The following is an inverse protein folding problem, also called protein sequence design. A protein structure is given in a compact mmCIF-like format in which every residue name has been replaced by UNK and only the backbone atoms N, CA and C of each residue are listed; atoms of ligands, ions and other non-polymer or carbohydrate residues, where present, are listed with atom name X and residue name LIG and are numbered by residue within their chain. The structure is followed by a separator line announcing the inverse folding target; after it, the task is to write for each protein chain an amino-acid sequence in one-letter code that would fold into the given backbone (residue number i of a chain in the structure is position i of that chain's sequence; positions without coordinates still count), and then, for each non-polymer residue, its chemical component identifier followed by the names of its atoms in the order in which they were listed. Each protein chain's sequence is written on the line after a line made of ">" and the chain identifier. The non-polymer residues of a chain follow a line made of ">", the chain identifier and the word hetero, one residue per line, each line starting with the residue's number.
data_IF_461356201661
#
_entry.id   IF_461356201661
#
_cell.length_a   1.000
_cell.length_b   1.000
_cell.length_c   1.000
_cell.angle_alpha   90.00
_cell.angle_beta   90.00
_cell.angle_gamma   90.00
#
_symmetry.space_group_name_H-M   'P 1'
#
loop_
_entity.id
_entity.type
_entity.pdbx_description
1 polymer ?
#
# COMPACT_ATOMS: atom_id res chain seq x y z
N UNK A 1 -0.04 22.28 40.71
CA UNK A 1 0.30 21.23 40.50
C UNK A 1 -0.21 20.97 39.19
N UNK A 2 -2.16 21.29 38.85
CA UNK A 2 -2.59 20.92 37.72
C UNK A 2 -1.82 22.22 37.07
N UNK A 3 -1.83 22.94 36.67
CA UNK A 3 -1.27 23.51 35.49
C UNK A 3 -0.22 23.13 34.94
N UNK A 4 0.94 22.73 35.64
CA UNK A 4 2.22 22.09 34.99
C UNK A 4 1.92 20.77 34.45
N UNK A 5 1.13 19.81 34.81
CA UNK A 5 0.36 18.73 34.53
C UNK A 5 -0.14 19.00 32.48
N UNK A 6 -0.60 20.03 32.67
CA UNK A 6 -1.55 20.42 31.76
C UNK A 6 -0.02 21.24 30.46
N UNK A 7 0.85 21.82 31.15
CA UNK A 7 1.61 22.38 29.82
C UNK A 7 2.69 21.31 29.40
N UNK A 8 2.69 19.95 30.56
CA UNK A 8 3.45 18.66 30.16
C UNK A 8 2.40 18.22 28.76
N UNK A 9 1.31 17.95 28.73
CA UNK A 9 0.42 17.49 28.46
C UNK A 9 0.15 18.29 26.84
N UNK A 10 0.20 20.13 27.09
CA UNK A 10 0.44 20.47 25.71
C UNK A 10 1.69 20.06 25.15
N UNK A 11 3.11 20.46 25.81
CA UNK A 11 4.13 19.88 25.41
C UNK A 11 4.10 18.49 24.63
N UNK A 12 4.25 17.76 24.92
CA UNK A 12 3.61 15.92 24.72
C UNK A 12 2.92 15.75 23.06
N UNK A 13 1.27 16.56 23.35
CA UNK A 13 0.68 16.62 22.08
C UNK A 13 1.78 17.47 20.98
N UNK A 14 2.05 18.21 21.15
CA UNK A 14 2.52 19.58 20.16
C UNK A 14 3.88 19.11 19.67
N UNK A 15 4.38 18.21 20.41
CA UNK A 15 5.69 17.28 19.72
C UNK A 15 5.54 16.07 18.67
N UNK A 16 4.13 15.32 18.97
CA UNK A 16 3.57 14.02 18.72
C UNK A 16 2.73 14.70 16.87
N UNK A 17 2.09 15.90 17.45
CA UNK A 17 2.04 16.49 16.11
C UNK A 17 3.19 17.14 15.38
N UNK A 18 3.76 18.10 15.75
CA UNK A 18 4.86 17.93 14.88
C UNK A 18 5.87 16.63 13.94
N UNK A 19 6.00 15.68 15.28
CA UNK A 19 6.58 14.71 14.85
C UNK A 19 5.84 13.91 13.40
N UNK A 20 4.28 13.86 13.64
CA UNK A 20 3.41 13.40 12.92
C UNK A 20 3.57 14.25 11.53
N UNK A 21 3.42 15.44 11.26
CA UNK A 21 3.70 16.69 10.27
C UNK A 21 4.83 16.32 9.60
N UNK A 22 6.03 15.87 9.76
CA UNK A 22 7.92 15.58 9.66
C UNK A 22 7.48 14.26 9.07
N UNK A 23 6.58 13.62 9.49
CA UNK A 23 6.91 11.84 9.00
C UNK A 23 5.74 11.96 7.99
N UNK A 24 4.65 12.81 7.68
CA UNK A 24 3.90 13.01 6.53
C UNK A 24 4.42 13.76 5.36
N UNK A 25 5.24 14.73 6.02
CA UNK A 25 6.08 15.41 4.86
C UNK A 25 7.56 14.54 3.95
N UNK A 26 8.01 13.75 4.93
CA UNK A 26 8.91 13.06 4.83
C UNK A 26 8.59 11.87 3.94
N UNK A 27 7.34 11.10 3.93
CA UNK A 27 6.84 10.81 3.03
C UNK A 27 5.99 11.42 1.68
N UNK A 28 5.86 11.85 1.55
CA UNK A 28 4.98 12.68 1.04
C UNK A 28 6.31 12.92 -0.12
N UNK A 29 8.05 13.16 0.19
CA UNK A 29 8.88 13.81 -0.53
C UNK A 29 10.04 12.31 -0.74
N UNK A 30 9.35 11.47 -0.01
CA UNK A 30 10.45 9.91 0.05
C UNK A 30 8.90 9.15 -1.31
N UNK A 31 7.82 9.05 -1.69
CA UNK A 31 6.86 8.76 -2.30
C UNK A 31 6.86 9.50 -3.26
N UNK A 32 7.34 11.00 -3.68
CA UNK A 32 7.10 11.65 -4.77
C UNK A 32 7.94 11.07 -5.92
N UNK A 33 7.10 11.33 -6.75
CA UNK A 33 7.86 9.92 -8.24
C UNK A 33 8.68 10.70 -8.91
N UNK A 34 10.31 9.87 -8.77
CA UNK A 34 11.33 10.84 -9.60
C UNK A 34 11.25 11.14 -10.88
N UNK A 35 11.55 11.83 -11.86
CA UNK A 35 11.44 12.42 -12.96
C UNK A 35 11.51 11.33 -14.17
N UNK A 36 11.99 10.10 -14.06
CA UNK A 36 12.02 9.14 -14.76
C UNK A 36 11.26 7.78 -14.38
N UNK A 37 10.20 7.88 -13.00
CA UNK A 37 9.54 6.81 -12.22
C UNK A 37 8.22 6.99 -12.56
N UNK A 38 7.67 5.79 -12.75
CA UNK A 38 5.92 5.73 -13.62
C UNK A 38 5.14 6.58 -12.05
N UNK A 39 4.36 7.15 -12.19
CA UNK A 39 3.91 8.12 -11.12
C UNK A 39 2.57 7.03 -11.53
N UNK A 40 2.18 6.80 -9.56
CA UNK A 40 0.85 6.07 -9.40
C UNK A 40 0.08 6.72 -8.77
N UNK A 41 -1.15 7.11 -9.37
CA UNK A 41 -1.73 8.08 -8.55
C UNK A 41 -2.77 6.81 -7.33
N UNK A 42 -2.37 6.69 -6.28
CA UNK A 42 -3.21 5.91 -5.09
C UNK A 42 -4.10 6.88 -3.58
N UNK A 43 -5.22 6.48 -4.26
CA UNK A 43 -6.03 6.92 -3.39
C UNK A 43 -6.15 6.21 -2.12
N UNK A 44 -6.24 6.75 -0.64
CA UNK A 44 -5.64 5.95 0.19
C UNK A 44 -6.85 6.62 1.21
N UNK A 45 -7.92 6.28 1.36
CA UNK A 45 -9.10 7.41 1.94
C UNK A 45 -9.10 8.76 1.27
N UNK A 46 -9.29 9.74 2.15
CA UNK A 46 -9.05 11.79 1.48
C UNK A 46 -7.76 11.97 0.91
N UNK A 47 -6.78 11.15 0.99
CA UNK A 47 -5.81 11.05 0.53
C UNK A 47 -5.02 11.15 -0.45
N UNK A 48 -5.19 12.25 -1.28
CA UNK A 48 -4.60 11.65 -2.91
C UNK A 48 -2.96 11.66 -2.64
N UNK A 49 -2.49 11.03 -3.24
CA UNK A 49 -0.64 11.02 -3.53
C UNK A 49 -0.66 10.18 -4.53
N UNK A 50 0.32 11.31 -4.88
CA UNK A 50 1.16 10.58 -6.50
C UNK A 50 2.11 9.99 -5.94
N UNK A 51 2.07 8.56 -5.85
CA UNK A 51 3.26 7.80 -5.56
C UNK A 51 4.46 7.26 -6.70
N UNK A 52 5.57 7.22 -6.55
CA UNK A 52 6.54 6.45 -7.12
C UNK A 52 6.43 4.75 -7.03
N UNK A 53 5.46 3.98 -7.77
CA UNK A 53 5.64 2.52 -7.18
C UNK A 53 7.17 2.15 -6.72
N UNK A 54 8.03 2.34 -7.34
CA UNK A 54 9.58 1.25 -7.04
C UNK A 54 9.62 1.92 -5.61
N UNK A 55 9.55 3.59 -4.89
CA UNK A 55 9.48 3.41 -3.72
C UNK A 55 8.87 3.45 -2.84
N UNK A 56 7.23 2.82 -3.35
CA UNK A 56 6.21 2.44 -2.21
C UNK A 56 6.67 1.06 -2.24
N UNK A 57 6.92 0.09 -3.06
CA UNK A 57 7.37 -1.46 -2.96
C UNK A 57 8.49 -1.37 -2.08
N UNK A 58 9.81 -0.44 -2.10
CA UNK A 58 11.08 -0.31 -1.02
C UNK A 58 10.63 0.05 0.21
N UNK A 59 9.22 0.11 0.67
CA UNK A 59 8.54 0.93 1.50
C UNK A 59 8.23 -0.08 2.44
N UNK A 60 6.60 -0.79 1.62
CA UNK A 60 5.98 -1.83 1.65
C UNK A 60 7.02 -3.04 1.88
N UNK A 61 8.27 -3.80 1.02
CA UNK A 61 9.24 -4.42 1.55
C UNK A 61 10.51 -3.86 2.61
N UNK A 62 10.13 -3.38 3.27
CA UNK A 62 11.33 -2.67 4.02
C UNK A 62 10.87 -3.68 5.94
N UNK A 63 11.86 -4.30 6.18
CA UNK A 63 12.19 -4.93 7.45
C UNK A 63 11.10 -4.30 8.62
N UNK A 64 11.57 -3.36 8.38
CA UNK A 64 10.86 -2.74 9.61
C UNK A 64 9.56 -1.77 9.49
N UNK A 65 8.45 -2.03 7.94
CA UNK A 65 7.28 -1.38 7.79
C UNK A 65 6.14 -2.92 7.68
N UNK A 66 6.75 -3.36 6.99
CA UNK A 66 6.76 -5.15 6.32
C UNK A 66 5.85 -5.81 7.51
N UNK A 67 6.37 -5.96 8.42
CA UNK A 67 5.14 -6.63 9.83
C UNK A 67 4.56 -5.66 10.63
N UNK A 68 4.12 -4.69 10.48
CA UNK A 68 3.20 -3.43 10.46
C UNK A 68 1.82 -3.94 9.78
N UNK A 69 1.83 -3.94 8.37
CA UNK A 69 1.22 -4.21 7.40
C UNK A 69 0.64 -5.94 7.57
N UNK A 70 1.44 -6.69 8.06
CA UNK A 70 0.54 -8.22 8.14
C UNK A 70 -1.03 -8.13 8.63
N UNK A 71 -1.53 -9.08 8.09
CA UNK A 71 -2.81 -9.03 8.60
C UNK A 71 -3.90 -7.40 7.72
N UNK A 72 -3.02 -6.69 7.43
CA UNK A 72 -3.90 -5.18 7.60
C UNK A 72 -4.95 -5.94 5.79
N UNK A 73 -5.95 -5.42 6.03
CA UNK A 73 -6.82 -4.96 5.10
C UNK A 73 -7.05 -3.51 4.40
N UNK A 74 -6.70 -3.00 3.22
CA UNK A 74 -7.09 -1.85 2.33
C UNK A 74 -8.17 -2.03 2.01
N UNK A 75 -8.96 -0.96 1.72
CA UNK A 75 -9.96 -1.08 0.87
C UNK A 75 -9.85 0.12 -0.21
N UNK A 76 -9.47 -0.69 -1.38
CA UNK A 76 -9.03 0.21 -2.38
C UNK A 76 -10.23 0.42 -3.78
N UNK A 77 -9.89 1.37 -5.02
CA UNK A 77 -10.88 0.94 -6.00
C UNK A 77 -10.91 0.12 -6.92
N UNK A 78 -10.06 -1.04 -6.49
CA UNK A 78 -9.93 -2.30 -7.30
C UNK A 78 -10.82 -3.49 -6.15
N UNK A 79 -11.00 -3.13 -4.66
CA UNK A 79 -11.32 -4.03 -3.95
C UNK A 79 -10.75 -4.29 -2.83
N UNK A 80 -10.94 -5.23 -1.98
CA UNK A 80 -10.47 -4.97 -0.67
C UNK A 80 -9.04 -5.85 -0.73
N UNK A 81 -7.72 -5.56 -0.53
CA UNK A 81 -6.64 -6.06 -0.38
C UNK A 81 -5.98 -6.23 0.79
N UNK A 82 -5.99 -7.15 1.02
CA UNK A 82 -5.47 -7.87 2.26
C UNK A 82 -3.81 -7.73 1.95
N UNK A 83 -3.00 -7.61 3.18
CA UNK A 83 -1.56 -7.50 3.20
C UNK A 83 -1.19 -8.94 4.13
N UNK A 84 -0.79 -9.32 3.48
CA UNK A 84 0.52 -10.57 4.21
C UNK A 84 2.04 -10.21 4.39
N UNK A 85 2.82 -10.91 5.54
CA UNK A 85 3.76 -10.20 5.36
C UNK A 85 4.58 -11.81 5.90
N UNK A 86 5.67 -12.55 4.89
CA UNK A 86 6.10 -13.74 5.26
C UNK A 86 8.14 -13.51 6.02
N UNK A 87 8.15 -13.13 7.30
CA UNK A 87 8.93 -13.28 8.09
C UNK A 87 10.37 -13.82 7.34
N UNK A 88 10.00 -15.40 7.15
CA UNK A 88 11.39 -16.04 7.00
C UNK A 88 11.70 -16.13 5.44
N UNK A 89 10.99 -15.65 4.61
CA UNK A 89 11.57 -15.15 2.81
C UNK A 89 11.26 -13.94 2.78
N UNK A 90 11.02 -13.28 3.54
CA UNK A 90 10.96 -11.43 3.34
C UNK A 90 10.24 -10.97 2.56
N UNK A 91 9.28 -12.22 2.05
CA UNK A 91 8.07 -12.07 0.87
C UNK A 91 6.40 -11.14 1.55
N UNK A 92 6.62 -10.60 0.79
CA UNK A 92 5.28 -9.59 0.75
C UNK A 92 4.47 -10.24 0.01
N UNK A 93 3.07 -10.40 0.43
CA UNK A 93 1.66 -11.43 -0.08
C UNK A 93 0.51 -10.09 -0.21
N UNK A 94 -0.03 -10.03 -1.29
CA UNK A 94 -1.21 -9.25 -1.59
C UNK A 94 -2.31 -10.66 -1.50
N UNK A 95 -3.44 -9.78 -1.08
CA UNK A 95 -4.34 -11.08 -1.75
C UNK A 95 -5.47 -10.15 -1.89
N UNK A 96 -6.24 -9.43 -3.25
CA UNK A 96 -7.24 -9.14 -3.66
C UNK A 96 -8.28 -9.98 -3.96
N UNK A 97 -9.40 -10.08 -2.70
CA UNK A 97 -10.73 -10.96 -3.39
C UNK A 97 -11.59 -10.52 -2.67
N UNK A 98 -13.44 -9.88 -3.45
CA UNK A 98 -13.18 -10.24 -5.12
C UNK A 98 -12.33 -8.69 -5.87
N UNK A 99 -12.15 -8.57 -6.48
CA UNK A 99 -11.29 -7.76 -7.27
C UNK A 99 -11.91 -7.11 -8.89
N UNK A 100 -11.77 -6.05 -9.29
CA UNK A 100 -11.73 -5.33 -10.41
C UNK A 100 -11.07 -4.53 -10.54
N UNK A 101 -10.90 -4.35 -12.11
CA UNK A 101 -9.46 -2.84 -12.68
C UNK A 101 -9.83 -2.74 -14.22
N UNK A 102 -10.01 -1.04 -14.33
CA UNK A 102 -10.09 -0.99 -15.40
C UNK A 102 -8.65 -0.54 -16.12
N UNK A 103 -8.21 -1.27 -16.75
CA UNK A 103 -6.84 -1.11 -16.83
C UNK A 103 -6.90 -0.72 -18.45
N UNK A 104 -6.74 0.64 -19.14
CA UNK A 104 -7.13 1.20 -20.82
C UNK A 104 -6.19 0.41 -21.42
N UNK A 105 -5.31 -0.08 -21.46
CA UNK A 105 -4.88 -1.56 -22.32
C UNK A 105 -5.94 -2.37 -22.21
N UNK A 106 -6.48 -3.06 -21.36
CA UNK A 106 -7.89 -3.83 -21.84
C UNK A 106 -9.02 -3.37 -22.21
N UNK A 107 -8.67 -2.52 -22.84
CA UNK A 107 -10.75 -1.93 -23.36
C UNK A 107 -11.14 -0.91 -21.92
N UNK A 108 -12.42 -0.45 -22.45
CA UNK A 108 -13.10 -0.01 -21.68
C UNK A 108 -14.40 -0.89 -20.68
N UNK A 109 -13.70 -1.84 -20.86
CA UNK A 109 -15.25 -2.38 -19.72
C UNK A 109 -13.83 -3.53 -18.41
N UNK A 110 -14.20 -3.01 -17.24
CA UNK A 110 -13.57 -3.39 -16.05
C UNK A 110 -13.27 -5.40 -16.06
N UNK A 111 -11.67 -5.42 -15.94
CA UNK A 111 -11.50 -7.01 -16.56
C UNK A 111 -11.68 -6.80 -14.51
N UNK A 112 -12.73 -8.38 -13.84
CA UNK A 112 -13.32 -8.81 -12.91
C UNK A 112 -12.67 -10.12 -12.68
N UNK A 113 -11.88 -10.32 -12.06
CA UNK A 113 -10.76 -11.41 -11.65
C UNK A 113 -11.91 -12.45 -9.42
N UNK A 114 -11.84 -13.43 -9.64
CA UNK A 114 -12.63 -13.41 -8.39
C UNK A 114 -11.41 -13.63 -7.06
N UNK A 115 -10.11 -13.54 -7.06
CA UNK A 115 -9.25 -13.53 -6.94
C UNK A 115 -7.70 -13.34 -7.44
N UNK A 116 -7.22 -12.43 -6.86
CA UNK A 116 -5.50 -12.05 -7.09
C UNK A 116 -4.63 -12.06 -6.12
N UNK A 117 -3.47 -13.04 -6.38
CA UNK A 117 -2.29 -13.00 -5.53
C UNK A 117 -1.36 -12.81 -6.33
N UNK A 118 -0.51 -11.49 -5.28
CA UNK A 118 0.74 -11.12 -5.91
C UNK A 118 1.70 -11.11 -4.89
N UNK A 119 2.95 -12.03 -5.00
CA UNK A 119 4.22 -11.85 -4.07
C UNK A 119 5.46 -11.09 -4.65
N UNK A 120 5.97 -10.49 -3.46
CA UNK A 120 7.06 -9.79 -4.11
C UNK A 120 8.06 -10.17 -2.69
N UNK A 121 9.00 -10.16 -3.35
CA UNK A 121 10.39 -10.37 -2.68
C UNK A 121 11.63 -9.38 -3.03
N UNK A 122 12.21 -8.88 -2.65
CA UNK A 122 13.22 -7.82 -2.50
C UNK A 122 14.21 -8.42 -2.03
N UNK A 123 15.48 -8.74 -2.99
CA UNK A 123 17.02 -8.56 -2.55
C UNK A 123 17.73 -7.61 -3.19
N UNK A 124 18.14 -6.77 -2.47
CA UNK A 124 19.01 -5.78 -2.55
C UNK A 124 18.49 -4.86 -3.76
N UNK A 125 18.84 -5.38 -4.97
CA UNK A 125 18.12 -3.90 -6.50
C UNK A 125 17.55 -5.16 -6.95
N UNK A 126 17.40 -6.64 -6.82
CA UNK A 126 16.24 -7.25 -7.36
C UNK A 126 15.37 -7.24 -7.10
N UNK A 127 13.65 -7.48 -7.61
CA UNK A 127 12.89 -7.94 -6.87
C UNK A 127 12.17 -8.68 -7.78
N UNK A 128 11.67 -10.28 -6.68
CA UNK A 128 11.01 -11.34 -7.64
C UNK A 128 9.62 -11.29 -7.35
N UNK A 129 9.12 -12.32 -7.53
CA UNK A 129 7.24 -12.44 -7.19
C UNK A 129 6.63 -13.37 -8.05
N UNK A 130 5.66 -13.70 -7.85
CA UNK A 130 4.37 -13.90 -8.77
C UNK A 130 3.19 -13.43 -8.79
N UNK A 131 2.31 -13.41 -9.93
CA UNK A 131 0.91 -13.04 -10.09
C UNK A 131 -0.16 -13.99 -10.47
N UNK A 132 -0.92 -14.27 -9.52
CA UNK A 132 -1.60 -15.61 -9.47
C UNK A 132 -3.11 -15.24 -9.42
N UNK A 133 -3.80 -15.24 -10.58
CA UNK A 133 -5.47 -14.86 -10.93
C UNK A 133 -6.42 -16.08 -10.87
N UNK A 134 -7.62 -15.78 -10.82
CA UNK A 134 -8.40 -16.89 -10.52
C UNK A 134 -9.31 -15.97 -11.07
N UNK A 135 -9.79 -17.12 -12.43
CA UNK A 135 -10.52 -15.91 -13.21
C UNK A 135 -12.42 -15.76 -12.46
N UNK A 136 -13.00 -15.21 -12.64
CA UNK A 136 -14.35 -14.51 -12.23
C UNK A 136 -15.33 -16.12 -12.87
N UNK A 137 -16.15 -16.22 -11.71
CA UNK A 137 -17.05 -17.90 -12.22
C UNK A 137 -17.59 -17.25 -13.69
N UNK A 138 -17.47 -17.59 -14.37
CA UNK A 138 -18.36 -16.89 -15.39
C UNK A 138 -19.72 -18.22 -15.46
N UNK A 139 -20.61 -17.34 -15.09
CA UNK A 139 -21.85 -18.12 -15.51
C UNK A 139 -22.79 -17.84 -17.00
N UNK A 140 -21.95 -18.74 -17.45
CA UNK A 140 -21.84 -18.79 -18.92
C UNK A 140 -23.83 -19.44 -18.65
N UNK A 141 -24.34 -18.22 -19.01
CA UNK A 141 -26.40 -18.47 -19.39
C UNK A 141 -26.40 -18.85 -20.47
N UNK A 142 -26.56 -20.04 -20.54
CA UNK A 142 -27.02 -20.92 -21.53
C UNK A 142 -28.59 -20.41 -22.27
#
# INVERSE_FOLDING_TARGET
>A
MKKALLYLLFAALALVLTAGVAIYLVAKVALAPGPDEWPTRVQAGPLRLDVGVPTAIRLATSSWFAPWLDGRTLDTRYGPVRIGWHEPTTTLELHCAPCSATVPAFGSAPVRVDSLRMTARRDGGSLSGILETAPAATTVST
#
